data_IF_193651832108
#
_entry.id   IF_193651832108
#
_cell.length_a   1.000
_cell.length_b   1.000
_cell.length_c   1.000
_cell.angle_alpha   90.00
_cell.angle_beta   90.00
_cell.angle_gamma   90.00
#
_symmetry.space_group_name_H-M   'P 1'
#
loop_
_entity.id
_entity.type
_entity.pdbx_description
1 polymer ?
#
# COMPACT_ATOMS: atom_id res chain seq x y z
N UNK A 1 18.90 -33.67 42.16
CA UNK A 1 18.77 -33.55 43.92
C UNK A 1 19.26 -32.31 44.41
N UNK A 2 19.09 -31.05 43.54
CA UNK A 2 18.22 -30.42 44.78
C UNK A 2 19.39 -29.90 45.92
N UNK A 3 19.64 -28.77 46.05
CA UNK A 3 18.87 -27.15 46.37
C UNK A 3 19.86 -26.37 46.21
N UNK A 4 19.55 -24.88 46.17
CA UNK A 4 20.11 -23.73 46.65
C UNK A 4 19.62 -22.76 46.41
N UNK A 5 18.20 -22.38 47.10
CA UNK A 5 16.96 -21.46 47.23
C UNK A 5 17.62 -19.99 47.50
N UNK A 6 16.54 -19.54 46.97
CA UNK A 6 16.71 -17.84 47.52
C UNK A 6 18.00 -16.63 47.71
N UNK A 7 17.36 -15.71 47.14
CA UNK A 7 17.24 -14.45 47.28
C UNK A 7 16.10 -13.44 46.41
N UNK A 8 15.64 -12.35 46.83
CA UNK A 8 14.05 -12.15 46.44
C UNK A 8 14.29 -10.90 45.45
N UNK A 9 13.18 -10.80 44.97
CA UNK A 9 12.23 -9.22 44.37
C UNK A 9 13.14 -8.23 45.33
N UNK A 10 13.06 -7.21 44.17
CA UNK A 10 12.59 -5.65 44.25
C UNK A 10 13.48 -5.29 43.35
N UNK A 11 12.91 -4.81 41.95
CA UNK A 11 12.94 -3.41 41.34
C UNK A 11 12.67 -3.30 40.18
N UNK A 12 11.27 -2.14 40.21
CA UNK A 12 11.13 -1.38 39.76
C UNK A 12 9.94 -1.62 38.73
N UNK A 13 8.45 -2.10 38.69
CA UNK A 13 7.39 -1.16 38.15
C UNK A 13 6.83 0.18 39.17
N UNK A 14 7.17 1.22 38.41
CA UNK A 14 6.70 2.77 38.45
C UNK A 14 7.42 3.15 37.23
N UNK A 15 6.60 3.85 36.30
CA UNK A 15 5.61 4.70 36.16
C UNK A 15 6.07 5.74 35.41
N UNK A 16 6.39 5.61 34.19
CA UNK A 16 6.55 6.55 32.92
C UNK A 16 5.04 7.10 33.17
N UNK A 17 4.15 7.59 33.29
CA UNK A 17 3.59 8.55 32.51
C UNK A 17 4.14 9.84 31.49
N UNK A 18 4.30 9.30 30.35
CA UNK A 18 5.02 9.76 29.42
C UNK A 18 4.02 10.47 28.67
N UNK A 19 3.64 11.76 29.39
CA UNK A 19 3.29 12.60 29.13
C UNK A 19 2.65 12.64 27.25
N UNK A 20 2.13 11.80 26.58
CA UNK A 20 1.97 11.82 25.19
C UNK A 20 1.41 12.62 24.37
N UNK A 21 2.70 13.85 24.26
CA UNK A 21 2.46 14.96 23.37
C UNK A 21 1.40 14.70 22.11
N UNK A 22 0.50 16.13 22.25
CA UNK A 22 -0.91 16.17 21.73
C UNK A 22 -0.61 15.65 20.14
N UNK A 23 -1.36 14.83 20.12
CA UNK A 23 -1.32 14.66 18.16
C UNK A 23 -1.54 16.01 17.43
N UNK A 24 -0.74 16.53 16.58
CA UNK A 24 -0.83 17.93 15.64
C UNK A 24 -1.67 17.00 14.57
N UNK A 25 -2.92 17.29 14.29
CA UNK A 25 -3.58 16.46 13.09
C UNK A 25 -4.10 17.87 12.52
N UNK A 26 -3.96 17.85 10.45
CA UNK A 26 -4.60 19.14 10.24
C UNK A 26 -5.28 18.03 9.42
N UNK A 27 -6.85 18.90 9.51
CA UNK A 27 -8.28 18.17 8.93
C UNK A 27 -7.93 19.40 8.25
N UNK A 28 -8.50 18.68 6.66
CA UNK A 28 -8.63 19.61 5.31
C UNK A 28 -10.38 19.04 5.52
N UNK A 29 -10.92 18.28 5.51
CA UNK A 29 -12.27 17.78 5.62
C UNK A 29 -12.46 15.98 6.21
N UNK A 30 -13.65 15.41 5.71
CA UNK A 30 -14.08 14.82 6.93
C UNK A 30 -12.89 13.41 6.62
N UNK A 31 -13.04 13.53 5.16
CA UNK A 31 -12.52 12.67 4.63
C UNK A 31 -10.71 12.76 4.21
N UNK A 32 -9.92 14.28 4.54
CA UNK A 32 -8.97 13.80 4.62
C UNK A 32 -8.10 14.56 5.65
N UNK A 33 -7.63 13.78 6.35
CA UNK A 33 -6.25 14.76 7.35
C UNK A 33 -4.71 14.69 6.92
N UNK A 34 -3.90 15.19 7.93
CA UNK A 34 -2.17 15.20 7.56
C UNK A 34 -2.21 14.98 9.44
N UNK A 35 -1.14 13.97 9.35
CA UNK A 35 -0.76 13.81 11.29
C UNK A 35 1.11 14.60 10.94
N UNK A 36 1.12 15.56 11.59
CA UNK A 36 2.43 16.35 11.78
C UNK A 36 3.08 15.22 12.93
N UNK A 37 2.39 14.85 14.01
CA UNK A 37 3.57 14.06 14.93
C UNK A 37 2.35 12.52 14.96
N UNK A 38 3.37 11.67 14.93
CA UNK A 38 3.07 10.10 14.98
C UNK A 38 3.34 9.28 16.80
N UNK A 39 2.46 9.10 17.31
CA UNK A 39 1.91 8.59 18.48
C UNK A 39 1.12 7.46 18.73
N UNK A 40 1.27 6.50 19.87
CA UNK A 40 0.28 5.34 20.20
C UNK A 40 -1.23 5.98 19.98
N UNK A 41 -1.53 7.45 20.03
CA UNK A 41 -3.10 7.44 20.15
C UNK A 41 -3.82 7.49 18.52
N UNK A 42 -2.40 8.09 17.63
CA UNK A 42 -2.46 8.03 15.94
C UNK A 42 -3.29 6.62 15.25
N UNK A 43 -2.50 5.64 16.35
CA UNK A 43 -2.89 4.47 15.70
C UNK A 43 -2.17 4.07 14.70
N UNK A 44 -1.42 4.84 14.40
CA UNK A 44 -0.76 4.52 12.71
C UNK A 44 1.05 4.46 12.94
N UNK A 45 1.21 3.60 12.75
CA UNK A 45 2.79 3.06 13.22
C UNK A 45 3.78 2.53 12.53
N UNK A 46 4.62 2.09 12.24
CA UNK A 46 5.72 1.47 11.09
C UNK A 46 4.82 0.10 9.98
N UNK A 47 3.83 -0.30 11.04
CA UNK A 47 3.37 -1.41 10.86
C UNK A 47 2.36 -1.00 9.42
N UNK A 48 1.61 -0.01 9.58
CA UNK A 48 0.76 0.43 8.31
C UNK A 48 1.60 0.64 6.92
N UNK A 49 2.65 0.97 7.31
CA UNK A 49 3.47 1.14 5.71
C UNK A 49 3.88 0.23 5.09
N UNK A 50 3.64 0.18 3.88
CA UNK A 50 3.96 -0.69 2.63
C UNK A 50 4.58 -0.51 1.84
N UNK A 51 5.67 -1.25 1.31
CA UNK A 51 6.27 -1.22 0.26
C UNK A 51 6.30 -2.01 -1.14
N UNK A 52 5.39 -0.57 -1.76
CA UNK A 52 5.08 -1.02 -3.45
C UNK A 52 5.98 -1.04 -4.60
N UNK A 53 6.21 -1.96 -4.78
CA UNK A 53 7.26 -2.19 -6.29
C UNK A 53 7.11 -1.87 -7.35
N UNK A 54 5.80 -1.70 -8.13
CA UNK A 54 5.59 -1.63 -9.24
C UNK A 54 3.72 -1.20 -8.87
N UNK A 55 3.20 -0.16 -9.84
CA UNK A 55 1.81 -0.07 -10.13
C UNK A 55 2.07 0.40 -11.52
N UNK A 56 1.46 -0.43 -12.49
CA UNK A 56 0.97 -0.48 -14.06
C UNK A 56 -0.04 -0.91 -14.39
N UNK A 57 -0.62 -0.17 -15.43
CA UNK A 57 -1.76 -0.68 -16.59
C UNK A 57 -1.47 -0.84 -17.29
N UNK A 58 -2.15 -1.71 -18.10
CA UNK A 58 -1.44 -1.96 -19.73
C UNK A 58 -2.71 -1.10 -20.49
N UNK A 59 -1.73 -0.95 -21.10
CA UNK A 59 -2.07 -0.30 -22.91
C UNK A 59 -3.31 -0.67 -23.61
N UNK A 60 -3.23 -2.18 -23.05
CA UNK A 60 -4.13 -2.69 -24.21
C UNK A 60 -5.44 -3.36 -23.75
N UNK A 61 -6.78 -3.17 -23.95
CA UNK A 61 -7.47 -4.27 -23.38
C UNK A 61 -7.38 -5.45 -23.19
N UNK A 62 -7.54 -5.98 -22.24
CA UNK A 62 -7.89 -7.73 -22.38
C UNK A 62 -9.15 -8.47 -22.32
N UNK A 63 -9.27 -9.06 -23.07
CA UNK A 63 -10.66 -9.89 -23.55
C UNK A 63 -10.81 -10.74 -22.34
N UNK A 64 -11.77 -10.75 -21.96
CA UNK A 64 -12.09 -11.82 -20.62
C UNK A 64 -13.06 -13.11 -21.56
N UNK A 65 -13.39 -13.12 -22.16
CA UNK A 65 -13.85 -14.31 -22.87
C UNK A 65 -15.13 -13.45 -24.14
N UNK A 66 -16.08 -14.82 -24.04
CA UNK A 66 -17.85 -14.09 -24.67
C UNK A 66 -18.37 -14.52 -23.32
N UNK A 67 -19.70 -13.87 -22.73
CA UNK A 67 -21.02 -13.62 -22.37
C UNK A 67 -21.82 -13.37 -23.44
N UNK A 68 -22.61 -14.12 -23.95
CA UNK A 68 -23.70 -13.53 -24.74
C UNK A 68 -23.51 -13.10 -25.77
N UNK A 69 -22.50 -13.88 -27.10
CA UNK A 69 -21.91 -13.84 -27.62
C UNK A 69 -20.82 -12.23 -28.26
N UNK A 70 -20.93 -11.39 -26.93
CA UNK A 70 -20.15 -9.88 -27.07
C UNK A 70 -18.92 -10.57 -26.66
N UNK A 71 -17.78 -9.60 -26.88
CA UNK A 71 -16.52 -9.53 -26.39
C UNK A 71 -16.53 -8.31 -24.75
N UNK A 72 -15.88 -9.61 -23.94
CA UNK A 72 -16.22 -8.47 -22.69
C UNK A 72 -14.65 -7.50 -22.81
N UNK A 73 -14.19 -6.46 -22.87
CA UNK A 73 -12.91 -5.99 -22.73
C UNK A 73 -12.76 -5.38 -21.29
N UNK A 74 -11.28 -5.43 -20.69
CA UNK A 74 -11.51 -4.80 -19.39
C UNK A 74 -9.88 -4.51 -19.40
N UNK A 75 -9.60 -3.33 -19.00
CA UNK A 75 -8.30 -2.32 -18.29
C UNK A 75 -7.63 -3.67 -17.55
N UNK A 76 -6.35 -3.91 -17.45
CA UNK A 76 -5.65 -4.92 -17.05
C UNK A 76 -4.55 -3.76 -15.59
N UNK A 77 -4.84 -3.71 -14.10
CA UNK A 77 -3.98 -3.03 -13.59
C UNK A 77 -3.09 -3.88 -12.76
N UNK A 78 -2.22 -4.00 -12.91
CA UNK A 78 -1.16 -4.82 -12.15
C UNK A 78 -0.27 -3.94 -10.80
N UNK A 79 -0.79 -4.22 -9.57
CA UNK A 79 -0.20 -4.02 -8.86
C UNK A 79 1.21 -4.63 -7.80
N UNK A 80 2.16 -4.44 -7.75
CA UNK A 80 3.12 -5.50 -6.86
C UNK A 80 3.63 -4.82 -5.78
N UNK A 81 3.99 -5.41 -4.92
CA UNK A 81 4.39 -5.01 -3.24
C UNK A 81 4.77 -6.12 -2.66
N UNK A 82 5.17 -5.56 -1.35
CA UNK A 82 6.20 -6.71 -0.25
C UNK A 82 4.78 -7.63 0.68
N UNK A 83 3.78 -6.85 0.58
CA UNK A 83 2.17 -6.80 1.36
C UNK A 83 1.27 -5.49 1.11
N UNK A 84 0.41 -6.24 1.55
CA UNK A 84 -0.92 -5.58 1.60
C UNK A 84 -1.67 -5.59 2.83
N UNK A 85 -2.15 -4.49 3.18
CA UNK A 85 -3.20 -4.15 4.46
C UNK A 85 -4.48 -4.72 3.86
N UNK A 86 -5.34 -5.29 4.40
CA UNK A 86 -6.85 -5.27 3.94
C UNK A 86 -7.37 -4.13 3.55
N UNK A 87 -7.82 -4.37 2.01
CA UNK A 87 -8.67 -3.35 1.09
C UNK A 87 -7.40 -2.63 0.66
N UNK A 88 -6.51 -2.88 1.01
CA UNK A 88 -5.40 -1.58 0.33
C UNK A 88 -5.27 -1.56 -0.87
N UNK A 89 -5.51 -2.40 -1.61
CA UNK A 89 -5.31 -2.50 -3.30
C UNK A 89 -6.91 -1.76 -3.87
N UNK A 90 -7.75 -1.82 -3.39
CA UNK A 90 -8.93 -1.95 -3.58
C UNK A 90 -8.95 -0.35 -3.64
N UNK A 91 -8.52 0.34 -2.48
CA UNK A 91 -8.61 1.55 -2.18
C UNK A 91 -7.59 2.36 -3.08
N UNK A 92 -6.44 1.73 -3.63
CA UNK A 92 -5.29 2.53 -4.27
C UNK A 92 -6.25 2.31 -6.23
N UNK A 93 -7.25 1.38 -6.28
CA UNK A 93 -7.49 1.36 -7.42
C UNK A 93 -8.73 1.86 -7.52
N UNK A 94 -9.74 2.41 -6.43
CA UNK A 94 -10.92 3.21 -6.30
C UNK A 94 -10.09 4.61 -6.84
N UNK A 95 -9.08 5.15 -6.16
CA UNK A 95 -8.14 6.65 -6.37
C UNK A 95 -7.97 6.50 -7.68
N UNK A 96 -7.18 5.82 -8.14
CA UNK A 96 -6.75 5.95 -9.97
C UNK A 96 -7.86 5.93 -10.47
N UNK A 97 -9.17 5.34 -10.24
CA UNK A 97 -10.24 5.51 -11.35
C UNK A 97 -10.69 6.76 -11.31
N UNK A 98 -10.83 7.37 -10.50
CA UNK A 98 -11.08 8.53 -9.60
C UNK A 98 -10.26 9.59 -10.25
N UNK A 99 -8.71 10.09 -10.32
CA UNK A 99 -7.92 10.08 -10.90
C UNK A 99 -8.07 10.11 -12.51
N UNK A 100 -8.43 9.30 -13.02
CA UNK A 100 -8.44 9.18 -14.32
C UNK A 100 -9.79 9.53 -14.89
N UNK A 101 -10.85 9.67 -14.05
CA UNK A 101 -12.10 10.44 -14.50
C UNK A 101 -11.76 12.37 -13.94
N UNK A 102 -10.64 12.82 -13.56
CA UNK A 102 -10.40 14.14 -13.02
C UNK A 102 -11.32 14.13 -12.16
N UNK A 103 -11.89 13.86 -11.53
CA UNK A 103 -12.50 13.88 -10.16
C UNK A 103 -11.51 14.48 -8.64
N UNK A 104 -10.17 13.78 -9.05
CA UNK A 104 -9.33 14.38 -8.43
C UNK A 104 -7.85 14.87 -9.06
N UNK A 105 -7.16 15.80 -8.43
CA UNK A 105 -5.30 15.86 -9.83
C UNK A 105 -4.78 15.09 -9.86
N UNK A 106 -4.09 14.72 -10.90
CA UNK A 106 -3.00 13.30 -10.58
C UNK A 106 -1.78 13.52 -9.36
N UNK A 107 -2.03 14.61 -9.08
CA UNK A 107 -0.37 14.40 -7.62
C UNK A 107 -1.58 14.41 -6.43
N UNK A 108 -2.95 14.64 -6.34
CA UNK A 108 -3.25 13.90 -5.01
C UNK A 108 -3.45 12.26 -4.72
N UNK A 109 -2.66 11.43 -5.76
CA UNK A 109 -2.14 10.15 -5.69
C UNK A 109 -1.10 10.23 -5.20
N UNK A 110 0.50 11.03 -5.13
CA UNK A 110 1.15 10.55 -4.46
C UNK A 110 1.34 11.73 -2.86
N UNK A 111 0.52 12.04 -3.11
CA UNK A 111 0.19 12.79 -1.94
C UNK A 111 -0.92 11.84 -0.71
N UNK A 112 -1.70 10.90 -1.43
CA UNK A 112 -2.51 9.98 -0.47
C UNK A 112 -1.38 9.09 0.10
N UNK A 113 -0.84 8.31 -0.68
CA UNK A 113 0.30 7.54 -0.98
C UNK A 113 1.65 7.86 0.16
N UNK A 114 2.07 9.41 0.40
CA UNK A 114 2.90 9.32 1.42
C UNK A 114 2.41 9.24 3.30
N UNK A 115 3.47 8.99 3.52
CA UNK A 115 3.12 9.17 5.12
C UNK A 115 3.43 10.64 5.40
N UNK A 116 2.48 11.12 6.03
CA UNK A 116 1.27 11.22 6.79
C UNK A 116 -0.19 10.99 6.67
N UNK A 117 -0.19 11.30 5.24
CA UNK A 117 -1.25 11.14 5.14
C UNK A 117 -2.52 10.32 5.64
N UNK A 118 -3.94 10.56 5.86
CA UNK A 118 -4.95 9.38 5.99
C UNK A 118 -6.01 10.05 5.48
N UNK A 119 -6.27 9.59 4.60
CA UNK A 119 -7.28 9.74 3.53
C UNK A 119 -8.34 8.48 3.52
N UNK A 120 -9.71 8.68 3.61
CA UNK A 120 -10.22 7.92 3.32
C UNK A 120 -10.92 7.84 1.76
N UNK A 121 -10.51 6.68 1.21
CA UNK A 121 -10.56 6.59 -0.07
C UNK A 121 -11.82 5.77 -0.45
N UNK A 122 -12.57 5.78 -1.64
CA UNK A 122 -13.52 4.57 -1.61
C UNK A 122 -12.76 3.58 -2.69
N UNK A 123 -13.43 2.02 -1.88
CA UNK A 123 -12.44 0.56 -2.36
C UNK A 123 -13.33 0.16 -3.63
N UNK A 124 -12.95 -0.46 -4.48
CA UNK A 124 -13.11 -0.49 -5.81
C UNK A 124 -13.81 -1.79 -5.57
N UNK A 125 -15.02 -2.89 -6.40
CA UNK A 125 -15.32 -4.18 -6.28
C UNK A 125 -14.28 -5.35 -5.87
N UNK A 126 -14.46 -6.20 -5.09
CA UNK A 126 -13.33 -7.20 -5.03
C UNK A 126 -13.64 -8.38 -5.94
N UNK A 127 -14.84 -8.13 -7.03
CA UNK A 127 -14.78 -9.34 -7.58
C UNK A 127 -13.46 -9.58 -9.32
N UNK A 128 -13.25 -8.76 -9.45
CA UNK A 128 -12.15 -8.81 -10.28
C UNK A 128 -10.83 -8.72 -9.95
N UNK A 129 -10.45 -8.81 -8.39
CA UNK A 129 -9.04 -8.93 -7.81
C UNK A 129 -8.81 -10.00 -7.93
N UNK A 130 -7.98 -10.36 -8.53
CA UNK A 130 -6.94 -11.55 -8.87
C UNK A 130 -5.51 -11.56 -8.06
N UNK A 131 -5.03 -12.64 -7.80
CA UNK A 131 -3.85 -12.87 -6.47
C UNK A 131 -3.13 -13.31 -8.11
N UNK A 132 -2.34 -12.94 -8.62
CA UNK A 132 -1.65 -13.51 -10.13
C UNK A 132 0.11 -13.97 -10.16
N UNK A 133 0.80 -13.18 -8.75
CA UNK A 133 1.98 -13.95 -9.00
C UNK A 133 2.22 -13.52 -7.30
N UNK A 134 3.30 -14.58 -6.67
CA UNK A 134 4.01 -14.68 -5.43
C UNK A 134 5.05 -15.03 -5.80
N UNK A 135 6.02 -13.79 -4.68
CA UNK A 135 7.46 -14.15 -5.11
C UNK A 135 7.44 -15.13 -3.49
N UNK A 136 8.00 -16.09 -3.46
CA UNK A 136 8.52 -16.76 -1.72
C UNK A 136 9.97 -16.64 -1.82
N UNK A 137 10.23 -15.72 -0.40
CA UNK A 137 11.32 -15.89 0.32
C UNK A 137 12.09 -16.79 0.70
N UNK A 138 13.79 -17.13 0.79
CA UNK A 138 14.24 -18.03 0.75
C UNK A 138 13.89 -18.80 2.37
N UNK A 139 13.97 -20.36 2.41
CA UNK A 139 13.33 -20.46 3.61
C UNK A 139 14.05 -20.43 4.88
N UNK A 140 13.83 -20.11 5.99
CA UNK A 140 14.48 -19.28 6.72
C UNK A 140 15.19 -20.80 7.84
N UNK A 141 16.55 -20.54 7.62
CA UNK A 141 17.52 -21.58 8.52
C UNK A 141 18.30 -20.87 9.67
N UNK A 142 18.21 -21.91 10.52
CA UNK A 142 18.96 -21.47 11.72
C UNK A 142 19.81 -20.76 11.97
N UNK A 143 20.88 -20.89 10.61
CA UNK A 143 21.63 -19.71 10.73
C UNK A 143 21.82 -18.95 9.22
N UNK A 144 20.78 -17.55 10.22
CA UNK A 144 20.80 -16.40 9.57
C UNK A 144 21.76 -15.46 8.51
N UNK A 145 22.75 -16.20 8.66
CA UNK A 145 24.29 -16.03 8.05
C UNK A 145 24.38 -16.69 6.62
N UNK A 146 23.54 -17.91 6.53
CA UNK A 146 23.72 -18.79 5.24
C UNK A 146 22.59 -18.80 4.30
N UNK A 147 21.70 -17.14 3.94
CA UNK A 147 21.22 -17.70 3.00
C UNK A 147 21.55 -17.04 1.88
N UNK A 148 21.20 -18.58 1.21
CA UNK A 148 21.82 -18.94 -0.35
C UNK A 148 20.83 -17.95 -1.05
N UNK A 149 20.87 -17.26 -1.94
CA UNK A 149 19.68 -16.18 -2.73
C UNK A 149 19.05 -17.43 -3.76
N UNK A 150 19.51 -18.38 -4.08
CA UNK A 150 19.33 -19.70 -5.13
C UNK A 150 18.30 -20.37 -4.50
N UNK A 151 18.16 -20.77 -2.63
CA UNK A 151 17.40 -21.22 -2.40
C UNK A 151 15.90 -20.58 -2.25
N UNK A 152 15.24 -20.44 -3.32
CA UNK A 152 14.02 -19.74 -3.51
C UNK A 152 13.07 -20.96 -4.44
N UNK A 153 11.48 -20.90 -3.66
CA UNK A 153 10.49 -21.70 -4.36
C UNK A 153 10.32 -20.93 -5.47
N UNK A 154 10.53 -21.97 -6.62
CA UNK A 154 10.31 -21.05 -7.96
C UNK A 154 9.15 -22.32 -8.92
N UNK A 155 8.36 -21.80 -9.45
CA UNK A 155 7.03 -22.23 -9.69
C UNK A 155 7.95 -23.19 -11.40
N UNK A 156 7.44 -24.58 -11.38
CA UNK A 156 7.81 -25.11 -12.49
C UNK A 156 7.74 -24.54 -13.64
N UNK A 157 8.41 -25.03 -14.89
CA UNK A 157 7.70 -24.57 -16.32
C UNK A 157 6.32 -25.01 -16.96
N UNK A 158 6.19 -26.54 -16.57
CA UNK A 158 5.12 -27.46 -16.17
C UNK A 158 3.72 -26.70 -15.64
N UNK A 159 4.11 -26.00 -14.38
CA UNK A 159 3.55 -25.31 -13.13
C UNK A 159 2.78 -24.18 -14.25
N UNK A 160 3.59 -23.32 -14.52
CA UNK A 160 3.46 -21.68 -15.29
C UNK A 160 2.66 -22.46 -16.62
N UNK A 161 2.92 -23.05 -17.14
CA UNK A 161 1.91 -23.48 -18.27
C UNK A 161 0.71 -24.08 -17.74
N UNK A 162 0.29 -24.64 -17.06
CA UNK A 162 -0.47 -25.32 -16.42
C UNK A 162 -1.62 -23.67 -15.71
N UNK A 163 -0.74 -23.04 -14.91
CA UNK A 163 -1.20 -21.47 -14.53
C UNK A 163 -2.04 -20.55 -15.85
N UNK A 164 -0.94 -20.48 -16.99
CA UNK A 164 -1.89 -19.97 -17.55
C UNK A 164 -2.60 -20.16 -18.89
N UNK A 165 -2.79 -21.74 -18.52
CA UNK A 165 -4.08 -22.40 -19.52
C UNK A 165 -5.54 -21.86 -18.47
N UNK A 166 -5.11 -22.39 -17.41
CA UNK A 166 -6.09 -21.86 -16.26
C UNK A 166 -6.55 -20.56 -16.46
N UNK A 167 -5.51 -19.48 -16.50
CA UNK A 167 -5.87 -17.80 -16.73
C UNK A 167 -6.88 -18.26 -17.81
N UNK A 168 -6.41 -18.51 -19.12
CA UNK A 168 -7.09 -17.95 -20.22
C UNK A 168 -8.19 -18.67 -20.39
N UNK A 169 -8.38 -20.48 -19.64
CA UNK A 169 -9.85 -21.11 -20.31
C UNK A 169 -11.17 -20.89 -19.18
N UNK A 170 -10.19 -20.48 -18.01
CA UNK A 170 -11.29 -20.59 -16.63
C UNK A 170 -11.58 -19.22 -16.02
N UNK A 171 -10.31 -18.37 -15.81
CA UNK A 171 -10.16 -17.41 -14.49
C UNK A 171 -11.02 -16.07 -15.47
N UNK A 172 -10.03 -15.92 -16.82
CA UNK A 172 -10.97 -14.85 -17.39
C UNK A 172 -12.26 -14.96 -18.28
N UNK A 173 -12.77 -15.73 -18.51
CA UNK A 173 -14.51 -15.89 -18.39
C UNK A 173 -15.29 -16.12 -17.37
N UNK A 174 -14.57 -16.20 -16.28
CA UNK A 174 -15.55 -15.87 -14.94
C UNK A 174 -15.10 -14.68 -14.08
N UNK A 175 -13.92 -13.83 -14.29
CA UNK A 175 -14.16 -12.52 -14.56
C UNK A 175 -14.87 -11.50 -15.71
N UNK A 176 -15.19 -12.29 -17.05
CA UNK A 176 -16.17 -11.72 -17.41
C UNK A 176 -17.45 -11.17 -16.67
N UNK A 177 -17.81 -12.88 -16.66
CA UNK A 177 -19.52 -12.41 -15.71
C UNK A 177 -19.23 -11.64 -14.46
N UNK A 178 -18.39 -10.76 -13.95
CA UNK A 178 -18.09 -10.00 -12.50
C UNK A 178 -18.03 -8.85 -13.33
N UNK A 179 -17.63 -8.35 -14.53
CA UNK A 179 -17.20 -6.91 -15.24
C UNK A 179 -18.85 -6.34 -14.48
N UNK A 180 -19.68 -6.55 -14.84
CA UNK A 180 -21.41 -5.92 -15.01
C UNK A 180 -21.87 -6.22 -13.80
N UNK A 181 -21.39 -6.88 -12.64
CA UNK A 181 -21.71 -6.79 -11.05
C UNK A 181 -22.40 -5.69 -10.49
N UNK A 182 -23.47 -5.67 -9.95
CA UNK A 182 -24.38 -4.36 -9.48
C UNK A 182 -23.49 -4.08 -8.33
N UNK A 183 -22.42 -4.30 -7.47
CA UNK A 183 -21.13 -3.60 -6.96
C UNK A 183 -20.49 -2.50 -7.62
N UNK A 184 -20.52 -2.33 -8.91
CA UNK A 184 -20.23 -1.53 -9.82
C UNK A 184 -20.89 -0.60 -9.59
N UNK A 185 -21.74 -0.09 -10.35
CA UNK A 185 -22.78 0.56 -9.81
C UNK A 185 -23.17 0.82 -8.35
N UNK A 186 -22.52 0.29 -7.33
CA UNK A 186 -22.79 1.12 -6.26
C UNK A 186 -22.02 1.55 -5.79
N UNK A 187 -20.53 1.38 -5.93
CA UNK A 187 -19.01 1.67 -6.44
C UNK A 187 -19.56 3.05 -6.83
N UNK A 188 -19.79 3.13 -7.99
CA UNK A 188 -19.84 4.75 -8.81
C UNK A 188 -20.51 5.83 -7.92
N UNK A 189 -21.49 5.10 -7.11
CA UNK A 189 -22.40 5.80 -6.33
C UNK A 189 -21.53 6.39 -5.55
N UNK A 190 -21.21 5.32 -4.43
CA UNK A 190 -20.18 5.84 -3.39
C UNK A 190 -18.97 6.94 -3.64
N UNK A 191 -18.44 6.68 -5.27
CA UNK A 191 -17.67 7.07 -5.47
C UNK A 191 -17.87 8.55 -5.83
N UNK A 192 -19.19 9.39 -6.50
CA UNK A 192 -19.76 10.27 -6.13
C UNK A 192 -19.72 10.95 -5.78
N UNK A 193 -20.12 10.15 -4.41
CA UNK A 193 -20.46 11.00 -2.97
C UNK A 193 -18.97 11.22 -2.69
N UNK A 194 -18.12 10.40 -2.53
CA UNK A 194 -16.94 10.60 -2.00
C UNK A 194 -16.65 11.91 -2.63
N UNK A 195 -16.33 11.90 -3.67
CA UNK A 195 -16.00 13.37 -4.31
C UNK A 195 -16.82 14.15 -4.44
N UNK A 196 -18.15 14.32 -4.03
CA UNK A 196 -18.54 15.91 -3.53
C UNK A 196 -18.66 15.97 -2.10
N UNK A 197 -17.09 15.40 -1.14
CA UNK A 197 -17.24 15.52 0.03
C UNK A 197 -15.75 15.91 -0.27
N UNK A 198 -15.04 16.47 -0.82
CA UNK A 198 -14.22 16.65 -1.10
C UNK A 198 -13.78 18.35 -1.97
N UNK A 199 -14.00 19.11 -1.03
CA UNK A 199 -13.99 20.59 -1.71
C UNK A 199 -12.48 21.30 -2.39
N UNK A 200 -12.94 21.62 -3.11
CA UNK A 200 -11.23 22.04 -4.39
C UNK A 200 -10.20 22.52 -3.36
N UNK A 201 -10.99 23.97 -2.28
CA UNK A 201 -9.97 24.59 -2.16
C UNK A 201 -8.94 23.75 -0.80
N UNK A 202 -10.21 22.47 0.15
CA UNK A 202 -8.87 22.07 0.87
C UNK A 202 -8.34 21.05 0.26
N UNK A 203 -8.63 20.62 -1.10
CA UNK A 203 -7.98 19.47 -1.79
C UNK A 203 -6.28 20.19 -1.94
N UNK A 204 -6.57 21.40 -2.54
CA UNK A 204 -5.58 22.25 -2.59
C UNK A 204 -4.47 22.82 -1.59
N UNK A 205 -5.47 22.99 -0.48
CA UNK A 205 -4.40 23.08 1.04
C UNK A 205 -3.68 22.31 1.09
N UNK A 206 -4.17 21.18 1.32
CA UNK A 206 -3.68 19.04 1.52
C UNK A 206 -2.17 19.27 0.31
N UNK A 207 -2.44 19.56 -0.46
CA UNK A 207 -1.55 19.22 -1.94
C UNK A 207 -0.03 20.10 -1.78
N UNK A 208 -0.82 21.40 -0.82
CA UNK A 208 0.45 22.50 -0.55
C UNK A 208 1.46 21.83 0.41
N UNK A 209 0.55 21.49 1.87
CA UNK A 209 0.55 20.88 2.59
C UNK A 209 1.92 19.60 2.12
N UNK A 210 1.35 18.53 1.64
CA UNK A 210 1.94 17.73 1.09
C UNK A 210 3.77 18.41 -0.15
N UNK A 211 3.36 19.51 -0.76
CA UNK A 211 4.40 19.68 -1.02
C UNK A 211 5.84 20.17 -0.36
N UNK A 212 5.17 20.96 0.78
CA UNK A 212 6.22 21.37 1.97
C UNK A 212 6.82 20.28 2.47
N UNK A 213 6.07 18.92 2.77
CA UNK A 213 6.70 18.38 3.35
C UNK A 213 7.54 17.04 2.82
N UNK A 214 7.20 16.96 1.25
CA UNK A 214 8.00 16.37 0.53
C UNK A 214 9.44 17.11 -0.02
N UNK A 215 9.41 18.63 0.11
CA UNK A 215 10.74 19.24 0.59
C UNK A 215 11.53 18.64 1.33
N UNK A 216 11.13 19.24 2.33
CA UNK A 216 11.75 19.26 3.51
C UNK A 216 12.30 17.48 3.56
N UNK A 217 11.55 16.46 3.17
CA UNK A 217 11.82 15.29 3.28
C UNK A 217 12.95 14.93 2.50
N UNK A 218 13.10 15.26 0.89
CA UNK A 218 13.92 14.91 0.12
C UNK A 218 15.45 15.99 0.73
N UNK A 219 15.29 16.78 1.54
CA UNK A 219 16.46 17.99 1.58
C UNK A 219 16.98 16.93 3.27
N UNK A 220 16.09 16.56 3.79
CA UNK A 220 16.49 15.76 5.07
C UNK A 220 17.77 14.26 4.42
N UNK A 221 16.94 13.66 3.54
CA UNK A 221 17.42 12.52 2.75
C UNK A 221 18.92 13.14 1.91
N UNK A 222 19.16 13.89 1.42
CA UNK A 222 20.78 14.45 0.52
C UNK A 222 21.44 15.16 1.91
N UNK A 223 21.01 15.85 2.78
CA UNK A 223 21.85 15.68 3.99
C UNK A 223 22.19 14.65 4.50
N UNK A 224 21.49 13.48 4.90
CA UNK A 224 22.03 12.17 5.67
C UNK A 224 22.91 11.66 4.17
N UNK A 225 22.80 11.18 3.04
CA UNK A 225 23.59 10.87 2.13
C UNK A 225 24.69 11.56 2.07
N UNK A 226 25.06 13.10 2.50
CA UNK A 226 26.29 13.58 2.46
C UNK A 226 26.35 13.49 3.72
N UNK A 227 26.12 13.17 4.84
CA UNK A 227 26.90 12.50 6.10
C UNK A 227 27.59 11.07 6.01
N UNK A 228 26.81 10.22 5.20
CA UNK A 228 27.64 8.87 5.15
C UNK A 228 28.05 8.86 4.13
N UNK A 229 28.42 9.60 3.07
CA UNK A 229 28.94 9.91 2.70
C UNK A 229 31.10 10.51 2.83
N UNK A 230 30.44 11.50 3.64
CA UNK A 230 31.61 11.59 4.30
C UNK A 230 32.40 10.92 5.62
N UNK A 231 31.26 10.13 5.89
CA UNK A 231 32.18 9.28 7.08
C UNK A 231 32.60 7.97 6.04
N UNK A 232 32.17 7.65 5.27
CA UNK A 232 33.22 6.62 4.34
C UNK A 232 34.12 7.15 3.52
N UNK A 233 34.74 8.33 3.52
CA UNK A 233 35.90 8.78 3.39
C UNK A 233 36.54 9.07 4.11
N UNK A 234 36.30 9.47 5.38
CA UNK A 234 37.24 9.76 6.51
C UNK A 234 37.67 8.31 6.95
N UNK A 235 36.87 7.11 6.84
CA UNK A 235 37.04 5.54 6.94
C UNK A 235 37.94 5.01 6.45
N UNK A 236 38.35 5.71 5.36
CA UNK A 236 39.30 5.72 4.22
C UNK A 236 40.60 6.03 4.28
N UNK A 237 40.81 7.13 5.22
CA UNK A 237 41.84 7.75 5.08
C UNK A 237 43.04 7.19 6.50
#
# INVERSE_FOLDING_TARGET
REERGEEPSTVGKEGGDSAEREVEVEKFCDNVRWFHTFNRKTKLDRSHYRHMHEVSCGARLTNLGKSDGEKRLALRVTIQGESFMYHQIRHMVGLMIAAYRNMVPTNFISAVLSAPANVSLPFAPAHTLVLKDLNFLPFAREDFKNRDEDDKLEMTPAGKEIQQAFEVEQMLPALGSFVDHEDWSTFEEELKEWHGNLPEEQVAKFLATHETWSAALAKRKRERERGEMKERKELKE
#
